data_IF_490231897697
#
_entry.id   IF_490231897697
#
_cell.length_a   1.000
_cell.length_b   1.000
_cell.length_c   1.000
_cell.angle_alpha   90.00
_cell.angle_beta   90.00
_cell.angle_gamma   90.00
#
_symmetry.space_group_name_H-M   'P 1'
#
loop_
_entity.id
_entity.type
_entity.pdbx_description
1 polymer ?
#
# COMPACT_ATOMS: atom_id res chain seq x y z
N UNK A 1 19.88 7.03 0.49
CA UNK A 1 18.35 6.29 -0.13
C UNK A 1 17.19 7.14 -0.53
N UNK A 2 16.80 7.79 -2.03
CA UNK A 2 15.81 8.29 -1.87
C UNK A 2 14.21 7.19 -1.27
N UNK A 3 13.71 7.94 -0.84
CA UNK A 3 12.12 7.48 -1.23
C UNK A 3 11.26 7.70 -1.75
N UNK A 4 10.52 6.86 -2.38
CA UNK A 4 9.64 7.24 -3.57
C UNK A 4 7.60 6.16 -3.33
N UNK A 5 7.03 7.57 -3.91
CA UNK A 5 6.15 6.52 -3.65
C UNK A 5 5.72 5.63 -4.14
N UNK A 6 4.97 4.37 -4.08
CA UNK A 6 4.98 3.07 -4.95
C UNK A 6 3.20 3.38 -5.53
N UNK A 7 2.99 4.29 -5.42
CA UNK A 7 1.28 4.77 -5.73
C UNK A 7 1.68 5.90 -7.11
N UNK A 8 1.94 7.18 -6.46
CA UNK A 8 2.53 8.41 -7.64
C UNK A 8 3.61 8.88 -7.93
N UNK A 9 4.52 7.73 -7.33
CA UNK A 9 5.84 8.45 -7.68
C UNK A 9 6.27 9.59 -7.23
N UNK A 10 5.61 10.37 -6.34
CA UNK A 10 6.08 11.75 -5.33
C UNK A 10 6.94 10.78 -4.63
N UNK A 11 8.47 12.17 -4.54
CA UNK A 11 9.34 11.88 -3.47
C UNK A 11 8.68 12.01 -2.49
N UNK A 12 9.43 11.27 -1.19
CA UNK A 12 9.21 11.17 0.04
C UNK A 12 10.01 11.61 1.25
N UNK A 13 11.59 12.23 0.48
CA UNK A 13 12.25 12.48 1.01
C UNK A 13 13.64 11.68 0.96
N UNK A 14 14.51 11.63 1.53
CA UNK A 14 15.86 11.24 1.35
C UNK A 14 16.12 10.71 3.25
N UNK A 15 16.10 9.52 3.15
CA UNK A 15 17.08 8.74 4.48
C UNK A 15 18.49 8.30 4.07
N UNK A 16 19.81 8.78 5.37
CA UNK A 16 20.87 7.76 5.33
C UNK A 16 20.40 6.33 4.93
N UNK A 17 20.94 5.88 4.14
CA UNK A 17 21.07 4.11 3.75
C UNK A 17 21.38 3.60 4.41
N UNK A 18 20.93 2.54 5.22
CA UNK A 18 21.50 1.67 5.56
C UNK A 18 21.52 -0.10 4.69
N UNK A 19 21.64 0.33 4.10
CA UNK A 19 22.08 -0.79 2.86
C UNK A 19 22.43 -0.26 1.46
N UNK A 20 22.91 -1.09 0.72
CA UNK A 20 23.08 -0.63 -0.20
C UNK A 20 22.06 0.02 -1.76
N UNK A 21 21.29 -0.57 -1.01
CA UNK A 21 20.37 -0.05 -2.43
C UNK A 21 19.71 1.53 -2.37
N UNK A 22 19.69 2.57 -3.34
CA UNK A 22 20.11 3.66 -3.25
C UNK A 22 18.28 4.32 -3.22
N UNK A 23 17.23 3.58 -3.58
CA UNK A 23 16.07 4.01 -3.70
C UNK A 23 15.13 3.11 -2.91
N UNK A 24 14.31 3.20 -2.09
CA UNK A 24 13.49 2.64 -1.09
C UNK A 24 11.62 3.11 -1.59
N UNK A 25 11.39 1.85 -2.00
CA UNK A 25 9.77 2.05 -2.07
C UNK A 25 8.37 2.05 -1.32
N UNK A 26 7.46 3.31 -1.02
CA UNK A 26 6.68 3.00 0.27
C UNK A 26 5.28 3.79 -0.60
N UNK A 27 4.14 3.67 0.61
CA UNK A 27 2.99 4.36 0.09
C UNK A 27 2.91 6.06 1.05
N UNK A 28 2.71 6.86 -0.04
CA UNK A 28 2.54 8.88 0.76
C UNK A 28 1.35 8.29 1.72
N UNK A 29 1.15 9.35 2.68
CA UNK A 29 -0.13 9.44 3.26
C UNK A 29 -1.22 9.68 2.62
N UNK A 30 -1.07 10.37 1.36
CA UNK A 30 -2.27 11.02 0.48
C UNK A 30 -2.61 9.77 0.11
N UNK A 31 -1.96 8.82 -0.42
CA UNK A 31 -2.25 7.58 -1.18
C UNK A 31 -2.29 6.78 -0.64
N UNK A 32 -2.44 6.69 1.00
CA UNK A 32 -2.78 5.64 2.09
C UNK A 32 -4.06 6.24 2.19
N UNK A 33 -4.71 7.22 2.24
CA UNK A 33 -5.82 7.64 2.78
C UNK A 33 -6.94 6.89 1.66
N UNK A 34 -6.69 7.09 0.63
CA UNK A 34 -7.46 6.80 -0.73
C UNK A 34 -7.39 4.98 -0.50
N UNK A 35 -6.50 4.34 -0.72
CA UNK A 35 -6.29 3.16 -0.29
C UNK A 35 -6.94 2.35 0.63
N UNK A 36 -6.90 3.31 1.69
CA UNK A 36 -7.47 1.97 2.98
C UNK A 36 -9.08 2.48 2.73
N UNK A 37 -9.54 3.85 2.68
CA UNK A 37 -10.92 4.45 1.76
C UNK A 37 -11.49 3.32 0.96
N UNK A 38 -10.47 2.89 -0.46
CA UNK A 38 -10.98 1.91 -1.56
C UNK A 38 -10.98 0.20 -1.17
N UNK A 39 -10.31 -0.01 0.20
CA UNK A 39 -10.17 -1.27 0.85
C UNK A 39 -11.68 -1.68 1.80
N UNK A 40 -11.90 -0.45 2.78
CA UNK A 40 -13.50 -0.71 2.88
C UNK A 40 -14.42 -1.84 2.39
N UNK A 41 -13.81 -3.43 2.71
CA UNK A 41 -14.84 -3.97 1.94
C UNK A 41 -15.87 -4.26 2.96
N UNK A 42 -16.74 -4.42 2.32
CA UNK A 42 -18.38 -4.10 2.46
C UNK A 42 -18.36 -5.03 3.22
N UNK A 43 -19.63 -4.93 4.29
CA UNK A 43 -19.95 -6.77 4.46
C UNK A 43 -20.76 -7.91 3.58
N UNK A 44 -21.28 -7.19 2.53
CA UNK A 44 -21.27 -8.10 1.57
C UNK A 44 -20.12 -8.47 0.77
N UNK A 45 -19.15 -7.84 0.34
CA UNK A 45 -17.98 -8.22 -0.25
C UNK A 45 -17.53 -9.38 0.70
N UNK A 46 -17.40 -9.23 1.94
CA UNK A 46 -16.62 -9.53 2.76
C UNK A 46 -17.23 -11.26 2.98
N UNK A 47 -18.45 -11.28 3.10
CA UNK A 47 -19.33 -12.44 3.31
C UNK A 47 -19.45 -13.15 1.56
N UNK A 48 -18.95 -12.64 0.40
CA UNK A 48 -18.80 -13.01 -0.46
C UNK A 48 -17.24 -13.71 -0.68
N UNK A 49 -15.99 -13.27 -0.15
CA UNK A 49 -14.76 -13.52 0.10
C UNK A 49 -14.70 -14.75 1.19
N UNK A 50 -15.57 -14.62 1.53
CA UNK A 50 -15.92 -15.89 2.81
C UNK A 50 -16.22 -17.10 2.12
N UNK A 51 -17.16 -17.08 1.02
CA UNK A 51 -18.00 -18.14 0.45
C UNK A 51 -16.76 -18.78 -0.59
N UNK A 52 -15.93 -17.87 -1.37
CA UNK A 52 -14.66 -18.12 -1.83
C UNK A 52 -13.84 -18.90 -0.87
N UNK A 53 -13.13 -18.74 0.00
CA UNK A 53 -12.40 -19.14 0.86
C UNK A 53 -12.86 -20.33 1.79
N UNK A 54 -13.93 -20.66 1.29
CA UNK A 54 -14.80 -21.91 1.95
C UNK A 54 -14.97 -23.17 1.20
N UNK A 55 -14.63 -22.90 -0.22
CA UNK A 55 -14.79 -24.09 -1.01
C UNK A 55 -13.35 -24.84 -0.93
N UNK A 56 -13.60 -26.02 -0.57
CA UNK A 56 -12.57 -27.20 -0.55
C UNK A 56 -11.75 -26.97 -2.10
#
# INVERSE_FOLDING_TARGET
MLRICAWCEKKLGEKSPLDCELITWSICPDCLVEVRASTEVTEQEKEELYQVWAKP
#
